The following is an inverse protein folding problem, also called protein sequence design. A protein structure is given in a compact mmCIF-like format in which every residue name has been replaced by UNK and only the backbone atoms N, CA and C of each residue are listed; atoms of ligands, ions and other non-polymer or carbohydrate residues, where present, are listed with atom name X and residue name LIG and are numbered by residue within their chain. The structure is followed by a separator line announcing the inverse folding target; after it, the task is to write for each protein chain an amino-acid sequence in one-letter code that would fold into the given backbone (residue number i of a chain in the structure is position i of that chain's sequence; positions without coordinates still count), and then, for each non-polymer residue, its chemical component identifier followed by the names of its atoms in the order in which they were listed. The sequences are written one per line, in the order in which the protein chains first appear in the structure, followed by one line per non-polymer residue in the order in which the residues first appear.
data_IF_721890960915
#
_entry.id   IF_721890960915
#
_cell.length_a   1.000
_cell.length_b   1.000
_cell.length_c   1.000
_cell.angle_alpha   90.00
_cell.angle_beta   90.00
_cell.angle_gamma   90.00
#
_symmetry.space_group_name_H-M   'P 1'
#
loop_
_entity.id
_entity.type
_entity.pdbx_description
1 polymer ?
#
# COMPACT_ATOMS: atom_id res chain seq x y z
N UNK A 1 12.56 -28.93 14.69
CA UNK A 1 11.66 -28.26 15.06
C UNK A 1 11.69 -26.75 14.57
N UNK A 2 10.55 -26.13 13.96
CA UNK A 2 10.75 -24.69 13.05
C UNK A 2 10.95 -24.16 14.50
N UNK A 3 11.91 -23.38 14.63
CA UNK A 3 12.39 -22.19 15.25
C UNK A 3 11.37 -21.01 14.75
N UNK A 4 10.54 -20.21 15.61
CA UNK A 4 9.90 -19.50 15.26
C UNK A 4 10.86 -17.39 16.40
N UNK A 5 11.81 -17.06 15.54
CA UNK A 5 12.75 -16.31 16.34
C UNK A 5 11.96 -15.15 16.66
N UNK A 6 10.79 -14.91 15.94
CA UNK A 6 10.12 -13.76 15.94
C UNK A 6 8.95 -13.76 17.13
N UNK A 7 8.22 -15.32 17.67
CA UNK A 7 7.72 -15.12 18.20
C UNK A 7 6.22 -15.36 17.08
N UNK A 8 5.84 -15.21 15.67
CA UNK A 8 4.77 -14.64 15.22
C UNK A 8 4.14 -16.11 15.40
N UNK A 9 3.62 -17.07 15.48
CA UNK A 9 3.09 -18.02 15.71
C UNK A 9 2.56 -17.95 17.37
N UNK A 10 2.80 -17.07 18.12
CA UNK A 10 2.26 -17.27 19.86
C UNK A 10 1.02 -16.34 19.46
N UNK A 11 0.13 -16.59 19.49
CA UNK A 11 -0.97 -15.75 19.48
C UNK A 11 -1.65 -15.55 20.66
N UNK A 12 -1.91 -14.25 21.41
CA UNK A 12 -2.67 -14.65 22.53
C UNK A 12 -3.64 -13.80 22.68
N UNK A 13 -5.19 -13.73 22.01
CA UNK A 13 -6.42 -13.56 22.39
C UNK A 13 -6.73 -12.02 23.46
N UNK A 14 -6.61 -12.75 24.63
CA UNK A 14 -6.16 -12.04 25.80
C UNK A 14 -5.41 -10.64 25.61
N UNK A 15 -4.04 -11.02 25.76
CA UNK A 15 -2.99 -9.97 25.29
C UNK A 15 -3.54 -9.25 24.55
N UNK A 16 -3.63 -9.52 23.44
CA UNK A 16 -4.30 -8.51 22.18
C UNK A 16 -5.68 -7.49 22.73
N UNK A 17 -6.34 -8.26 23.01
CA UNK A 17 -7.23 -7.29 23.52
C UNK A 17 -7.11 -6.35 24.49
N UNK A 18 -5.96 -6.65 25.31
CA UNK A 18 -5.39 -5.14 26.12
C UNK A 18 -5.18 -4.05 25.11
N UNK A 19 -4.62 -4.34 24.39
CA UNK A 19 -3.81 -3.42 23.67
C UNK A 19 -4.81 -2.29 22.83
N UNK A 20 -3.99 -0.80 23.86
CA UNK A 20 -4.68 0.65 23.28
C UNK A 20 -5.65 0.84 21.41
N UNK A 21 -4.83 -0.25 20.70
CA UNK A 21 -4.92 -0.01 18.96
C UNK A 21 -6.62 -0.03 18.93
N UNK A 22 -7.73 1.05 17.99
CA UNK A 22 -8.65 0.51 17.78
C UNK A 22 -9.22 -1.19 16.84
N UNK A 23 -8.16 -2.03 16.87
CA UNK A 23 -8.23 -2.99 15.84
C UNK A 23 -9.34 -3.78 17.11
N UNK A 24 -9.08 -3.84 18.24
CA UNK A 24 -8.99 -4.79 19.29
C UNK A 24 -10.42 -3.99 20.29
N UNK A 25 -10.30 -2.39 20.20
CA UNK A 25 -11.11 -1.79 21.06
C UNK A 25 -12.20 -1.09 20.57
N UNK A 26 -12.81 -1.04 19.53
CA UNK A 26 -14.13 -1.22 19.03
C UNK A 26 -14.86 -2.09 19.13
N UNK A 27 -14.76 -3.62 18.73
CA UNK A 27 -15.65 -4.33 19.38
C UNK A 27 -14.86 -5.81 20.01
N UNK A 28 -15.01 -5.38 21.38
CA UNK A 28 -14.32 -5.65 22.72
C UNK A 28 -14.92 -7.17 22.26
N UNK A 29 -15.85 -7.64 22.81
CA UNK A 29 -16.55 -9.12 22.44
C UNK A 29 -15.89 -10.03 21.09
N UNK A 30 -16.11 -9.41 20.11
CA UNK A 30 -15.34 -9.68 18.96
C UNK A 30 -13.95 -10.67 18.53
N UNK A 31 -14.06 -11.57 17.75
CA UNK A 31 -12.40 -11.42 17.26
C UNK A 31 -12.27 -10.50 16.13
N UNK A 32 -11.20 -9.78 16.54
CA UNK A 32 -10.93 -8.76 15.27
C UNK A 32 -10.57 -8.70 14.01
N UNK A 33 -11.23 -8.92 13.21
CA UNK A 33 -10.54 -8.94 11.55
C UNK A 33 -10.89 -8.03 10.60
N UNK A 34 -11.61 -6.73 11.21
CA UNK A 34 -11.97 -6.20 10.15
C UNK A 34 -11.27 -4.52 9.48
N UNK A 35 -10.07 -4.81 10.10
CA UNK A 35 -9.04 -3.43 9.87
C UNK A 35 -7.75 -4.42 9.56
N UNK A 36 -7.02 -3.74 8.48
CA UNK A 36 -6.13 -4.11 7.96
C UNK A 36 -4.30 -3.44 8.86
N UNK A 37 -4.35 -4.35 10.09
CA UNK A 37 -3.16 -4.11 10.91
C UNK A 37 -3.29 -5.70 11.63
N UNK A 38 -1.83 -5.72 11.63
CA UNK A 38 -1.12 -7.50 12.23
C UNK A 38 -1.06 -7.34 13.50
N UNK A 39 -1.06 -8.66 14.41
CA UNK A 39 -0.83 -9.05 15.87
C UNK A 39 -0.02 -9.51 15.98
N UNK A 40 0.84 -9.68 15.35
CA UNK A 40 2.72 -10.24 15.11
C UNK A 40 3.14 -8.75 16.32
N UNK A 41 4.19 -9.86 16.47
CA UNK A 41 5.45 -8.32 17.38
C UNK A 41 5.68 -7.51 16.23
N UNK A 42 5.91 -6.29 16.50
CA UNK A 42 7.02 -5.18 15.18
C UNK A 42 8.84 -6.07 14.96
N UNK A 43 9.02 -5.70 14.37
CA UNK A 43 10.39 -6.21 14.05
C UNK A 43 11.46 -5.86 15.18
N UNK A 44 12.57 -6.21 16.01
CA UNK A 44 13.25 -6.17 16.47
C UNK A 44 14.03 -4.85 16.29
N UNK A 45 14.85 -4.92 14.94
CA UNK A 45 15.42 -3.84 14.24
C UNK A 45 14.50 -2.34 14.90
N UNK A 46 13.49 -2.68 14.45
CA UNK A 46 12.13 -1.19 14.64
C UNK A 46 12.50 -1.11 16.24
N UNK A 47 11.98 -1.73 16.93
CA UNK A 47 11.66 -1.53 18.65
C UNK A 47 13.14 -1.05 19.15
N UNK A 48 14.09 -1.58 19.11
CA UNK A 48 15.90 -1.05 18.98
C UNK A 48 16.31 0.63 18.64
N UNK A 49 15.74 0.90 17.17
CA UNK A 49 15.68 1.87 16.73
C UNK A 49 15.13 3.11 17.53
N UNK A 50 13.80 2.87 17.15
CA UNK A 50 13.12 3.93 18.20
C UNK A 50 13.39 4.32 20.06
N UNK A 51 13.16 2.84 20.66
CA UNK A 51 14.22 3.03 21.96
C UNK A 51 16.03 3.78 22.15
N UNK A 52 16.06 3.68 20.82
CA UNK A 52 17.86 4.40 20.72
C UNK A 52 17.21 6.59 20.87
N UNK A 53 15.99 6.62 20.03
CA UNK A 53 15.91 7.75 19.63
C UNK A 53 15.14 8.36 21.35
N UNK A 54 14.45 7.41 21.90
CA UNK A 54 13.93 7.86 22.92
C UNK A 54 15.06 8.15 24.27
N UNK A 55 15.81 6.77 24.17
CA UNK A 55 17.30 7.40 25.09
C UNK A 55 18.01 8.49 24.89
N UNK A 56 18.02 8.76 23.77
CA UNK A 56 18.54 9.91 23.34
C UNK A 56 18.15 11.22 23.11
N UNK A 57 16.87 11.49 24.17
CA UNK A 57 16.04 12.42 23.72
C UNK A 57 15.90 13.38 22.15
N UNK A 58 15.61 12.63 21.13
CA UNK A 58 15.71 12.86 20.00
C UNK A 58 13.92 13.32 19.52
N UNK A 59 13.47 14.50 20.06
CA UNK A 59 12.05 14.65 20.13
C UNK A 59 12.03 16.13 18.93
N UNK A 60 13.19 16.87 18.63
CA UNK A 60 12.94 18.22 18.18
C UNK A 60 12.71 17.68 16.70
N UNK A 61 12.49 19.12 15.65
CA UNK A 61 12.41 19.20 14.41
C UNK A 61 13.63 18.60 13.59
N UNK A 62 13.53 17.80 12.88
CA UNK A 62 14.82 17.09 12.51
C UNK A 62 15.14 18.03 10.92
N UNK A 63 16.18 17.92 10.93
CA UNK A 63 16.91 18.46 9.82
C UNK A 63 18.14 17.87 8.32
N UNK A 64 17.51 17.81 7.33
CA UNK A 64 17.60 16.88 6.16
C UNK A 64 18.53 17.64 5.14
N UNK A 65 19.84 17.61 5.34
CA UNK A 65 20.33 18.82 4.32
C UNK A 65 19.53 19.10 2.81
N UNK A 66 19.43 17.47 2.31
CA UNK A 66 18.70 17.68 1.08
C UNK A 66 17.47 17.79 0.48
N UNK A 67 16.79 17.79 2.08
CA UNK A 67 15.50 18.26 2.03
C UNK A 67 14.37 16.77 1.95
N UNK A 68 15.28 15.41 1.91
CA UNK A 68 14.52 14.17 2.27
C UNK A 68 15.10 13.60 3.26
N UNK A 69 13.78 12.77 3.51
CA UNK A 69 14.67 12.00 4.90
C UNK A 69 15.40 10.42 4.27
N UNK A 70 15.96 10.18 5.56
CA UNK A 70 16.83 9.08 5.12
C UNK A 70 15.72 7.74 4.72
N UNK A 71 14.18 8.22 5.38
CA UNK A 71 13.46 7.04 4.77
C UNK A 71 13.06 7.13 3.25
N UNK A 72 13.22 8.79 2.88
CA UNK A 72 12.91 8.39 1.20
C UNK A 72 14.27 7.84 0.76
N UNK A 73 15.67 8.03 1.56
CA UNK A 73 16.23 7.05 0.35
C UNK A 73 16.54 5.39 0.66
N UNK A 74 15.92 5.60 1.57
CA UNK A 74 15.93 3.99 2.07
C UNK A 74 14.58 3.22 0.86
N UNK A 75 13.67 4.41 0.42
CA UNK A 75 12.42 3.85 -0.45
C UNK A 75 13.49 3.97 -1.72
N UNK A 76 14.43 4.96 -2.17
CA UNK A 76 14.63 4.46 -3.61
C UNK A 76 15.59 3.26 -3.98
N UNK A 77 16.46 3.05 -2.80
CA UNK A 77 17.77 2.29 -2.83
C UNK A 77 17.02 0.63 -2.43
N UNK A 78 15.49 0.86 -2.08
CA UNK A 78 14.79 -0.48 -2.28
C UNK A 78 14.28 -1.04 -3.14
N UNK A 79 13.58 0.17 -4.13
CA UNK A 79 13.15 0.14 -5.12
C UNK A 79 14.05 -0.30 -5.97
N UNK A 80 15.18 0.10 -6.35
CA UNK A 80 16.37 0.15 -7.14
C UNK A 80 16.92 -1.85 -6.98
N UNK A 81 17.26 -2.09 -5.91
CA UNK A 81 17.65 -3.45 -5.49
C UNK A 81 16.68 -4.78 -5.59
N UNK A 82 15.31 -4.37 -5.34
CA UNK A 82 14.34 -5.81 -5.29
C UNK A 82 13.64 -5.75 -6.56
N UNK A 83 13.67 -4.02 -7.24
CA UNK A 83 12.63 -4.34 -8.64
C UNK A 83 13.23 -3.47 -9.64
N UNK A 84 14.56 -3.35 -9.72
CA UNK A 84 15.47 -3.07 -10.73
C UNK A 84 14.93 -1.22 -11.47
N UNK A 85 14.14 -0.36 -10.58
CA UNK A 85 13.68 0.74 -10.32
C UNK A 85 14.36 1.74 -10.40
N UNK A 86 15.22 2.51 -11.67
CA UNK A 86 15.79 3.70 -10.92
C UNK A 86 15.16 4.45 -10.85
N UNK A 87 14.47 5.43 -9.58
CA UNK A 87 13.81 6.77 -9.56
C UNK A 87 14.84 7.85 -9.42
N UNK A 88 14.00 8.55 -9.83
CA UNK A 88 14.53 10.26 -9.98
C UNK A 88 13.67 10.59 -8.02
N UNK A 89 15.27 10.50 -7.61
CA UNK A 89 14.54 10.63 -5.98
C UNK A 89 14.58 12.19 -5.89
N UNK A 90 14.95 13.38 -6.75
CA UNK A 90 14.17 14.51 -6.65
C UNK A 90 12.60 14.82 -6.60
N UNK A 91 12.39 13.61 -7.05
CA UNK A 91 10.37 13.47 -7.53
C UNK A 91 9.53 12.73 -6.53
N UNK A 92 11.02 12.44 -5.52
CA UNK A 92 9.76 11.88 -4.01
C UNK A 92 8.87 13.25 -2.85
N UNK A 93 7.79 13.03 -2.78
CA UNK A 93 6.96 13.73 -1.49
C UNK A 93 6.65 12.88 -0.81
N UNK A 94 6.94 13.30 0.48
CA UNK A 94 6.97 12.70 1.69
C UNK A 94 5.75 13.32 2.42
N UNK A 95 4.83 12.28 2.66
CA UNK A 95 4.03 11.89 3.22
C UNK A 95 2.95 11.28 4.44
N UNK A 96 2.19 12.10 5.32
CA UNK A 96 1.59 11.32 6.29
C UNK A 96 1.36 9.76 6.06
N UNK A 97 0.67 9.49 4.61
CA UNK A 97 -0.46 8.23 4.95
C UNK A 97 -0.35 8.25 3.47
N UNK A 98 -0.88 6.98 2.77
CA UNK A 98 -1.11 6.99 1.35
C UNK A 98 -2.52 7.18 0.66
N UNK A 99 -2.85 7.79 1.86
CA UNK A 99 -4.54 7.75 1.18
C UNK A 99 -4.50 9.71 1.18
N UNK A 100 -3.70 10.25 2.23
CA UNK A 100 -2.88 11.61 1.84
C UNK A 100 -2.53 11.62 0.42
N UNK A 101 -1.66 10.83 0.20
CA UNK A 101 -0.77 10.65 -1.55
C UNK A 101 -1.99 10.35 -2.66
N UNK A 102 -3.06 9.53 -2.68
CA UNK A 102 -3.79 8.99 -3.60
C UNK A 102 -4.62 10.74 -3.80
N UNK A 103 -5.05 10.95 -2.84
CA UNK A 103 -6.05 12.52 -2.42
C UNK A 103 -5.84 13.97 -3.02
N UNK A 104 -3.97 13.70 -2.73
CA UNK A 104 -3.67 14.85 -3.56
C UNK A 104 -3.01 14.92 -4.76
N UNK A 105 -2.83 13.53 -5.45
CA UNK A 105 -2.56 13.36 -6.36
C UNK A 105 -4.31 13.49 -7.67
N UNK A 106 -5.41 13.00 -7.16
CA UNK A 106 -6.49 12.90 -7.65
C UNK A 106 -6.99 14.54 -7.91
N UNK A 107 -6.69 15.38 -6.75
CA UNK A 107 -7.00 16.63 -7.04
C UNK A 107 -6.07 17.05 -7.91
N UNK A 108 -4.86 17.34 -7.78
CA UNK A 108 -3.85 17.93 -8.67
C UNK A 108 -3.82 17.38 -10.25
N UNK A 109 -4.66 15.56 -10.95
CA UNK A 109 -4.52 15.47 -11.93
C UNK A 109 -5.96 15.91 -12.47
N UNK A 110 -7.14 15.63 -12.09
CA UNK A 110 -8.34 15.60 -11.87
C UNK A 110 -9.43 17.43 -11.77
N UNK A 111 -10.69 17.09 -12.30
CA UNK A 111 -10.88 18.25 -12.12
C UNK A 111 -12.68 17.72 -11.29
N UNK A 112 -13.53 18.65 -10.77
CA UNK A 112 -14.90 18.12 -10.17
C UNK A 112 -15.81 17.80 -11.31
N UNK A 113 -16.20 16.41 -11.33
CA UNK A 113 -16.65 15.62 -12.40
C UNK A 113 -16.20 15.02 -13.28
N UNK A 114 -14.81 15.12 -12.95
CA UNK A 114 -13.85 13.85 -14.02
C UNK A 114 -14.24 12.98 -13.57
N UNK A 115 -14.15 11.71 -14.21
CA UNK A 115 -14.08 10.46 -14.20
C UNK A 115 -12.88 9.94 -13.47
N UNK A 116 -12.80 9.56 -12.21
CA UNK A 116 -11.65 8.44 -11.60
C UNK A 116 -12.33 6.88 -11.76
N UNK A 117 -11.46 6.04 -12.43
CA UNK A 117 -11.31 5.03 -12.75
C UNK A 117 -10.50 4.29 -11.56
N UNK A 118 -11.34 2.88 -11.44
CA UNK A 118 -10.89 1.34 -10.47
C UNK A 118 -11.39 0.47 -10.46
N UNK A 119 -10.57 -0.62 -10.12
CA UNK A 119 -10.96 -1.59 -9.91
C UNK A 119 -11.98 -2.38 -8.81
N UNK A 120 -13.44 -2.59 -8.95
CA UNK A 120 -13.59 -3.30 -8.06
C UNK A 120 -14.02 -4.63 -7.85
N UNK A 121 -13.86 -4.65 -6.52
CA UNK A 121 -14.18 -4.18 -4.92
C UNK A 121 -12.62 -3.37 -5.23
N UNK A 122 -13.05 -2.20 -4.06
CA UNK A 122 -11.83 -1.44 -3.99
C UNK A 122 -11.55 -0.79 -2.45
N UNK A 123 -10.43 -0.75 -2.06
CA UNK A 123 -10.40 0.06 -0.37
C UNK A 123 -11.76 1.09 -0.54
N UNK A 124 -12.34 1.44 0.39
CA UNK A 124 -13.64 2.17 0.62
C UNK A 124 -13.15 3.82 0.80
N UNK A 125 -11.97 3.79 1.41
CA UNK A 125 -11.81 5.40 1.03
C UNK A 125 -11.46 5.76 0.11
N UNK A 126 -10.97 5.40 -0.92
CA UNK A 126 -11.20 5.60 -2.19
C UNK A 126 -12.27 6.31 -2.71
N UNK A 127 -13.29 5.89 -2.59
CA UNK A 127 -14.49 6.05 -3.38
C UNK A 127 -15.37 6.97 -2.30
N UNK A 128 -14.69 6.92 -1.70
CA UNK A 128 -14.85 8.28 -0.47
C UNK A 128 -14.22 9.71 -0.54
N UNK A 129 -12.86 9.50 -0.77
CA UNK A 129 -12.25 10.51 -1.33
C UNK A 129 -12.96 10.69 -2.81
N UNK A 130 -12.96 10.20 -3.59
CA UNK A 130 -13.74 10.46 -4.86
C UNK A 130 -15.16 11.87 -5.05
N UNK A 131 -16.06 10.90 -4.13
CA UNK A 131 -17.11 11.15 -3.58
C UNK A 131 -17.26 12.64 -2.57
N UNK A 132 -15.78 12.79 -1.60
CA UNK A 132 -15.86 14.31 -1.00
C UNK A 132 -15.29 15.29 -2.29
N UNK A 133 -14.36 14.69 -3.32
CA UNK A 133 -14.02 16.15 -4.37
C UNK A 133 -14.80 15.64 -5.46
N UNK A 134 -16.09 15.34 -5.76
CA UNK A 134 -16.59 15.93 -6.56
C UNK A 134 -16.49 15.20 -8.08
N UNK A 135 -15.73 13.19 -7.81
CA UNK A 135 -15.31 12.71 -9.20
C UNK A 135 -16.16 11.76 -9.15
N UNK A 136 -16.66 11.50 -10.53
CA UNK A 136 -17.32 10.41 -10.65
C UNK A 136 -16.55 8.81 -10.90
N UNK A 137 -16.74 8.14 -10.38
CA UNK A 137 -16.61 6.72 -9.88
C UNK A 137 -16.72 6.00 -10.94
N UNK A 138 -15.99 5.53 -11.63
CA UNK A 138 -15.82 4.34 -13.11
C UNK A 138 -15.52 2.89 -12.51
N UNK A 139 -16.50 1.82 -12.94
CA UNK A 139 -15.66 0.58 -12.44
C UNK A 139 -14.90 0.16 -13.33
N UNK A 140 -13.82 -0.25 -13.12
CA UNK A 140 -12.74 -1.46 -14.22
C UNK A 140 -13.42 -2.88 -13.92
N UNK A 141 -13.62 -3.44 -15.08
CA UNK A 141 -13.25 -5.20 -14.71
C UNK A 141 -12.46 -6.05 -14.11
N UNK A 142 -12.14 -6.83 -13.46
CA UNK A 142 -11.10 -7.43 -13.29
C UNK A 142 -10.41 -7.97 -14.26
N UNK A 143 -10.97 -8.47 -15.28
CA UNK A 143 -9.86 -9.19 -16.74
C UNK A 143 -9.17 -7.46 -17.35
N UNK A 144 -8.09 -7.51 -17.45
CA UNK A 144 -7.17 -5.99 -17.76
C UNK A 144 -7.91 -5.57 -19.17
N UNK A 145 -8.01 -6.85 -20.30
CA UNK A 145 -8.72 -6.64 -21.48
C UNK A 145 -9.86 -5.39 -21.49
N UNK A 146 -11.22 -6.38 -20.81
CA UNK A 146 -11.98 -5.73 -20.67
C UNK A 146 -11.92 -4.19 -20.07
N UNK A 147 -10.96 -3.97 -18.73
CA UNK A 147 -10.55 -2.78 -18.10
C UNK A 147 -10.05 -1.70 -19.31
N UNK A 148 -9.45 -1.91 -20.24
CA UNK A 148 -8.81 -1.14 -21.34
C UNK A 148 -10.31 -0.71 -22.48
N UNK A 149 -10.92 -1.43 -22.55
CA UNK A 149 -12.25 -1.34 -23.20
C UNK A 149 -12.86 -0.27 -22.21
N UNK A 150 -13.53 -0.45 -21.60
CA UNK A 150 -13.85 0.73 -20.33
C UNK A 150 -13.41 2.19 -20.45
N UNK A 151 -12.00 1.74 -20.02
CA UNK A 151 -10.65 3.22 -20.38
C UNK A 151 -11.17 3.97 -21.39
N UNK A 152 -10.82 3.06 -22.67
CA UNK A 152 -11.56 3.66 -23.95
C UNK A 152 -12.37 4.33 -24.24
N UNK A 153 -14.04 3.86 -23.67
CA UNK A 153 -14.92 4.27 -23.73
C UNK A 153 -15.17 5.61 -22.88
N UNK A 154 -15.13 5.27 -21.74
CA UNK A 154 -15.26 6.31 -20.87
C UNK A 154 -13.99 7.60 -20.60
N UNK A 155 -12.89 7.27 -21.07
CA UNK A 155 -12.17 8.50 -21.33
C UNK A 155 -11.75 8.92 -19.45
N UNK A 156 -11.48 7.80 -18.50
CA UNK A 156 -11.30 8.77 -17.19
C UNK A 156 -10.11 9.45 -17.34
N UNK A 157 -10.04 10.94 -16.06
CA UNK A 157 -9.06 11.76 -16.18
C UNK A 157 -7.80 11.00 -15.64
N UNK A 158 -7.86 10.27 -14.29
CA UNK A 158 -7.18 9.05 -13.50
C UNK A 158 -7.54 7.62 -13.49
N UNK A 159 -7.00 6.89 -12.98
CA UNK A 159 -7.28 5.86 -12.85
C UNK A 159 -6.21 5.44 -12.13
N UNK A 160 -7.18 5.29 -10.65
CA UNK A 160 -6.68 4.64 -9.47
C UNK A 160 -5.74 2.78 -9.54
N UNK A 161 -4.95 2.25 -9.85
CA UNK A 161 -4.54 1.00 -9.91
C UNK A 161 -3.99 0.78 -8.27
N UNK A 162 -4.77 -0.19 -7.55
CA UNK A 162 -4.26 -0.98 -6.02
C UNK A 162 -3.30 -1.80 -6.74
N UNK A 163 -2.28 -2.29 -6.87
CA UNK A 163 -1.19 -3.19 -6.71
C UNK A 163 -0.27 -3.55 -5.78
N UNK A 164 -0.16 -4.54 -4.90
CA UNK A 164 -1.12 -6.11 -5.24
C UNK A 164 -2.46 -4.93 -4.69
N UNK A 165 -3.68 -5.36 -5.02
CA UNK A 165 -5.23 -5.60 -4.64
C UNK A 165 -5.46 -5.31 -3.64
N UNK A 166 -6.02 -4.54 -3.31
CA UNK A 166 -7.15 -4.53 -1.99
C UNK A 166 -8.52 -4.54 -2.19
N UNK A 167 -9.29 -5.35 -1.91
CA UNK A 167 -9.27 -6.57 -1.19
C UNK A 167 -8.93 -7.68 -1.75
N UNK A 168 -9.03 -8.22 -2.84
CA UNK A 168 -8.74 -9.45 -3.61
C UNK A 168 -7.25 -10.30 -2.91
N UNK A 169 -5.89 -9.32 -2.85
CA UNK A 169 -5.19 -9.74 -2.78
C UNK A 169 -3.99 -10.02 -4.19
N UNK A 170 -5.35 -9.70 -5.15
CA UNK A 170 -4.34 -10.11 -7.22
C UNK A 170 -3.14 -9.43 -7.17
N UNK A 171 -2.19 -10.22 -7.63
CA UNK A 171 -1.00 -9.36 -8.28
C UNK A 171 -1.30 -9.30 -10.27
N UNK A 172 -1.24 -7.83 -10.19
CA UNK A 172 -1.10 -7.98 -11.97
C UNK A 172 0.12 -8.41 -12.45
N UNK A 173 0.24 -8.93 -13.37
CA UNK A 173 1.30 -9.71 -14.52
C UNK A 173 1.70 -8.23 -15.02
N UNK A 174 3.35 -8.89 -15.61
CA UNK A 174 4.15 -7.39 -16.48
C UNK A 174 3.12 -7.14 -17.78
N UNK A 175 2.23 -7.84 -18.13
CA UNK A 175 1.73 -8.14 -19.41
C UNK A 175 0.39 -7.35 -19.28
N UNK A 176 -0.04 -7.48 -18.38
CA UNK A 176 -1.46 -6.86 -17.48
C UNK A 176 -0.99 -5.15 -16.94
N UNK A 177 -0.01 -5.29 -16.78
CA UNK A 177 0.51 -3.47 -16.26
C UNK A 177 0.93 -2.97 -17.71
N UNK A 178 1.51 -3.81 -18.88
CA UNK A 178 2.01 -3.13 -19.84
C UNK A 178 0.41 -2.53 -20.50
N UNK A 179 -0.72 -3.61 -20.76
CA UNK A 179 -1.69 -3.15 -21.28
C UNK A 179 -2.14 -1.83 -20.66
N UNK A 180 -2.73 -1.89 -19.09
CA UNK A 180 -2.62 -0.58 -18.60
C UNK A 180 -2.09 0.76 -18.92
N UNK A 181 -0.62 0.57 -19.09
CA UNK A 181 0.26 1.20 -19.52
C UNK A 181 0.08 2.21 -20.54
N UNK A 182 -0.32 1.02 -21.77
CA UNK A 182 -0.29 1.61 -23.02
C UNK A 182 -1.98 2.19 -23.40
N UNK A 183 -2.64 1.69 -22.57
CA UNK A 183 -4.14 2.20 -22.55
C UNK A 183 -3.84 3.96 -21.90
N UNK A 184 -3.34 3.83 -20.79
CA UNK A 184 -3.33 5.29 -19.78
C UNK A 184 -2.48 6.45 -21.23
N UNK A 185 -1.72 5.77 -21.94
CA UNK A 185 -0.80 6.60 -23.05
C UNK A 185 -1.75 6.75 -24.13
N UNK A 186 -2.50 6.04 -24.71
CA UNK A 186 -3.21 6.16 -25.87
C UNK A 186 -4.61 6.99 -25.63
N UNK A 187 -4.84 6.79 -24.05
CA UNK A 187 -6.57 7.52 -23.65
C UNK A 187 -6.52 9.00 -22.59
N UNK A 188 -5.64 9.13 -23.09
CA UNK A 188 -4.73 10.53 -21.86
C UNK A 188 -5.07 10.14 -20.25
N UNK A 189 -4.89 9.34 -19.95
CA UNK A 189 -5.16 9.25 -18.46
C UNK A 189 -4.01 8.75 -17.72
N UNK A 190 -3.96 9.38 -16.18
CA UNK A 190 -2.95 9.70 -15.27
C UNK A 190 -3.09 8.26 -14.58
N UNK A 191 -2.28 7.84 -13.99
CA UNK A 191 -2.27 6.61 -13.39
C UNK A 191 -1.53 6.74 -11.69
N UNK A 192 -2.27 6.74 -10.56
CA UNK A 192 -2.14 6.44 -9.16
C UNK A 192 -1.74 5.16 -8.82
N UNK A 193 -0.69 5.02 -8.94
CA UNK A 193 -0.39 3.38 -8.45
C UNK A 193 -0.65 3.17 -6.63
N UNK A 194 -1.23 2.49 -5.56
CA UNK A 194 -0.93 2.42 -4.61
C UNK A 194 -0.41 1.06 -4.79
N UNK A 195 0.92 1.25 -3.99
CA UNK A 195 1.44 -0.06 -3.99
C UNK A 195 2.22 -0.19 -2.36
N UNK A 196 1.23 0.18 -1.61
CA UNK A 196 1.38 0.00 0.03
C UNK A 196 1.56 -1.26 -0.34
N UNK A 197 1.01 -2.77 -0.72
CA UNK A 197 1.30 -4.13 -0.32
C UNK A 197 1.91 -4.61 -1.05
N UNK A 198 3.07 -3.94 -1.66
CA UNK A 198 4.11 -4.83 -2.51
C UNK A 198 5.50 -5.77 -2.07
N UNK A 199 5.43 -5.02 -0.88
CA UNK A 199 6.11 -6.12 0.37
C UNK A 199 5.36 -7.64 0.27
N UNK A 200 4.17 -7.54 0.39
CA UNK A 200 3.70 -8.72 1.16
C UNK A 200 3.44 -9.67 -0.31
N UNK A 201 4.12 -9.72 -1.00
CA UNK A 201 3.68 -10.86 -2.25
C UNK A 201 3.93 -12.47 -1.74
N UNK A 202 3.38 -13.37 -1.79
CA UNK A 202 3.67 -14.59 -1.69
C UNK A 202 3.96 -15.16 -3.53
N UNK A 203 5.15 -16.30 -3.04
CA UNK A 203 5.85 -16.99 -4.11
C UNK A 203 4.44 -17.78 -5.14
N UNK A 204 4.50 -17.85 -6.26
CA UNK A 204 5.58 -17.48 -7.22
C UNK A 204 4.90 -16.49 -7.81
N UNK A 205 3.70 -14.94 -7.19
CA UNK A 205 3.60 -14.24 -7.76
C UNK A 205 5.06 -13.33 -7.75
N UNK A 206 4.90 -12.27 -8.17
CA UNK A 206 5.95 -11.20 -7.78
C UNK A 206 5.53 -9.60 -7.89
N UNK A 207 5.82 -8.62 -7.55
CA UNK A 207 5.46 -7.01 -7.79
C UNK A 207 6.49 -6.35 -8.26
N UNK A 208 5.67 -5.84 -9.51
CA UNK A 208 6.73 -4.84 -10.08
C UNK A 208 5.82 -3.90 -9.83
N UNK A 209 6.77 -2.49 -10.05
CA UNK A 209 6.09 -1.34 -9.67
C UNK A 209 5.52 -0.56 -10.88
N UNK A 210 4.50 -0.11 -10.93
CA UNK A 210 3.73 -0.06 -12.05
C UNK A 210 4.84 1.26 -13.09
N UNK A 211 5.29 1.73 -12.30
CA UNK A 211 6.33 2.96 -12.86
C UNK A 211 7.47 2.19 -13.48
N UNK A 212 7.94 1.41 -13.13
CA UNK A 212 9.26 0.35 -13.56
C UNK A 212 8.64 -0.34 -15.30
N UNK A 213 7.56 -0.44 -15.83
CA UNK A 213 6.99 -0.94 -16.94
C UNK A 213 7.57 -0.96 -18.09
N UNK A 214 7.25 0.54 -18.13
CA UNK A 214 8.08 1.71 -19.27
C UNK A 214 8.51 2.64 -18.99
N UNK A 215 9.19 3.14 -19.64
CA UNK A 215 9.30 5.24 -19.49
C UNK A 215 7.75 5.88 -19.97
N UNK A 216 6.92 5.32 -20.45
CA UNK A 216 5.55 6.06 -20.66
C UNK A 216 4.72 5.74 -19.47
N UNK A 217 4.66 4.68 -19.01
CA UNK A 217 4.34 4.37 -17.74
C UNK A 217 5.11 5.69 -16.24
N UNK A 218 6.28 4.98 -16.68
CA UNK A 218 7.15 6.24 -15.07
C UNK A 218 6.34 7.42 -15.70
N UNK A 219 6.25 8.12 -16.75
CA UNK A 219 6.15 9.58 -16.58
C UNK A 219 4.25 9.97 -16.46
N UNK A 220 3.66 8.53 -16.66
CA UNK A 220 2.10 8.68 -16.61
C UNK A 220 1.86 8.28 -14.94
N UNK A 221 2.24 8.07 -14.18
CA UNK A 221 2.57 7.38 -12.88
C UNK A 221 2.91 7.97 -11.78
N UNK A 222 1.64 8.32 -10.09
CA UNK A 222 2.04 8.68 -9.52
C UNK A 222 2.02 7.35 -8.33
N UNK A 223 3.16 7.09 -8.12
CA UNK A 223 3.43 6.34 -7.45
C UNK A 223 3.17 6.36 -5.99
N UNK A 224 2.18 5.80 -4.55
CA UNK A 224 2.29 6.19 -3.54
C UNK A 224 2.76 4.59 -2.54
N UNK A 225 3.41 4.85 -1.42
CA UNK A 225 3.26 3.64 -0.79
C UNK A 225 3.92 4.30 0.78
N UNK A 226 4.38 2.76 1.66
CA UNK A 226 4.73 2.89 3.06
C UNK A 226 5.04 1.47 3.06
N UNK A 227 6.16 1.49 4.20
CA UNK A 227 6.19 0.44 5.14
C UNK A 227 5.14 -0.04 6.00
N UNK A 228 3.89 0.66 6.28
CA UNK A 228 3.42 0.82 7.18
C UNK A 228 2.44 -0.64 7.30
N UNK A 229 1.89 -0.99 6.08
CA UNK A 229 1.37 -2.63 6.07
C UNK A 229 2.16 -4.00 6.24
N UNK A 230 3.61 -4.02 5.60
CA UNK A 230 4.29 -4.53 5.41
C UNK A 230 5.01 -4.91 7.03
N UNK A 231 5.09 -3.88 7.49
CA UNK A 231 5.73 -3.87 8.69
C UNK A 231 4.83 -3.82 9.94
N UNK A 232 3.72 -3.20 9.71
CA UNK A 232 2.59 -3.13 11.26
C UNK A 232 3.19 -1.51 11.76
N UNK A 233 3.24 -0.53 11.13
CA UNK A 233 3.54 0.70 11.29
C UNK A 233 2.36 1.73 11.14
N UNK A 234 1.25 1.50 11.03
CA UNK A 234 0.01 2.07 10.07
C UNK A 234 0.20 3.20 11.71
N UNK A 235 0.70 3.31 12.62
CA UNK A 235 0.32 4.29 13.43
C UNK A 235 1.19 5.20 13.14
N UNK A 236 1.89 5.09 12.87
CA UNK A 236 3.67 6.07 12.81
C UNK A 236 3.35 7.26 11.96
N UNK A 237 2.59 7.02 10.86
CA UNK A 237 2.19 8.17 9.76
C UNK A 237 2.92 8.36 8.88
N UNK A 238 3.78 7.64 8.07
CA UNK A 238 4.77 8.02 7.29
C UNK A 238 4.46 7.42 5.56
N UNK A 239 4.16 8.16 4.48
CA UNK A 239 3.99 7.28 3.25
C UNK A 239 5.14 8.15 2.66
N UNK A 240 5.43 7.85 0.81
CA UNK A 240 6.26 8.55 0.34
C UNK A 240 5.55 8.38 -1.34
N UNK A 241 5.21 9.43 -1.57
CA UNK A 241 4.77 9.42 -3.15
C UNK A 241 5.66 10.13 -4.02
N UNK A 242 6.52 9.06 -5.16
CA UNK A 242 6.98 9.43 -6.47
C UNK A 242 5.95 9.92 -7.58
N UNK A 243 6.48 11.45 -8.06
CA UNK A 243 5.31 12.31 -8.98
C UNK A 243 6.05 12.03 -10.00
N UNK A 244 6.25 10.68 -11.03
CA UNK A 244 6.21 10.49 -12.62
C UNK A 244 5.46 12.03 -13.48
N UNK A 245 4.24 12.10 -13.39
CA UNK A 245 4.11 13.28 -14.44
C UNK A 245 4.63 14.93 -13.99
N UNK A 246 5.08 15.38 -14.86
CA UNK A 246 5.53 16.45 -14.58
C UNK A 246 4.90 17.77 -14.05
N UNK A 247 3.44 17.65 -14.29
CA UNK A 247 2.41 18.64 -14.28
C UNK A 247 1.99 18.27 -12.27
N UNK A 248 2.08 17.13 -11.92
CA UNK A 248 2.32 16.57 -10.44
C UNK A 248 3.14 17.38 -9.63
N UNK A 249 4.27 17.04 -9.78
CA UNK A 249 5.59 17.03 -9.17
C UNK A 249 5.53 19.01 -9.63
N UNK A 250 5.47 19.44 -10.63
CA UNK A 250 5.04 20.93 -10.07
C UNK A 250 3.96 21.77 -9.07
N UNK A 251 3.02 21.53 -9.58
CA UNK A 251 1.66 21.79 -8.63
C UNK A 251 2.24 21.53 -7.39
N UNK A 252 3.08 20.31 -6.94
CA UNK A 252 3.57 19.93 -5.51
C UNK A 252 4.44 21.03 -4.77
N UNK A 253 5.28 21.29 -5.75
CA UNK A 253 6.49 22.48 -5.78
C UNK A 253 6.23 23.63 -5.04
N UNK A 254 4.71 23.79 -5.79
CA UNK A 254 4.33 25.34 -5.85
C UNK A 254 3.73 25.37 -4.39
N UNK A 255 2.80 24.24 -3.77
CA UNK A 255 2.74 24.77 -2.25
C UNK A 255 4.05 24.80 -1.44
N UNK A 256 3.88 25.98 -0.47
CA UNK A 256 4.59 25.33 0.90
C UNK A 256 4.96 24.35 1.52
N UNK A 257 6.04 23.82 1.95
CA UNK A 257 6.79 22.46 2.37
C UNK A 257 6.11 22.23 3.49
N UNK A 258 5.18 22.94 4.33
CA UNK A 258 4.25 22.71 5.52
C UNK A 258 2.69 22.24 5.22
N UNK A 259 2.43 22.43 3.78
CA UNK A 259 1.30 22.36 3.31
C UNK A 259 0.01 21.38 3.56
N UNK A 260 1.09 20.19 3.33
CA UNK A 260 1.11 18.59 3.40
C UNK A 260 1.51 18.05 4.86
N UNK A 261 1.80 18.53 5.70
CA UNK A 261 2.36 18.03 7.25
C UNK A 261 4.23 17.95 7.00
N UNK A 262 4.62 17.34 7.88
CA UNK A 262 6.18 17.12 7.81
C UNK A 262 6.38 15.42 8.20
N UNK A 263 7.01 14.72 7.65
CA UNK A 263 7.58 13.08 8.07
C UNK A 263 8.11 13.49 9.68
N UNK A 264 7.43 12.64 10.82
CA UNK A 264 7.83 12.49 11.95
C UNK A 264 9.38 12.09 12.07
N UNK A 265 10.35 11.77 13.04
CA UNK A 265 11.46 11.62 13.01
C UNK A 265 11.00 9.88 13.48
N UNK A 266 10.04 9.84 14.39
CA UNK A 266 10.20 8.34 14.61
C UNK A 266 9.51 7.50 13.76
N UNK A 267 8.36 8.12 12.81
CA UNK A 267 8.42 7.08 11.62
C UNK A 267 9.22 6.88 10.22
N UNK A 268 10.73 8.33 10.06
CA UNK A 268 11.08 8.26 9.58
C UNK A 268 12.37 6.81 10.16
N UNK A 269 12.40 6.81 10.85
CA UNK A 269 13.66 6.31 11.46
C UNK A 269 13.03 4.77 11.63
N UNK A 270 11.76 4.49 12.32
CA UNK A 270 11.20 2.97 11.73
C UNK A 270 10.91 2.44 9.93
N UNK A 271 10.65 3.38 9.49
CA UNK A 271 10.99 3.32 7.75
C UNK A 271 12.22 3.14 7.57
N UNK A 272 13.26 3.47 7.74
CA UNK A 272 14.82 3.20 7.90
C UNK A 272 14.73 1.41 7.93
N UNK A 273 14.53 1.46 9.61
CA UNK A 273 14.75 0.29 10.00
C UNK A 273 13.94 -1.00 9.76
N UNK A 274 12.83 -0.76 8.83
CA UNK A 274 12.06 -1.75 8.38
C UNK A 274 12.80 -2.28 6.71
N UNK A 275 13.25 -1.06 6.43
CA UNK A 275 13.51 -1.47 5.00
C UNK A 275 14.77 -1.91 4.71
N UNK A 276 15.89 -1.70 5.79
CA UNK A 276 16.88 -1.48 5.41
C UNK A 276 17.60 -2.98 6.40
N UNK A 277 16.61 -3.14 7.91
CA UNK A 277 17.35 -4.37 8.73
C UNK A 277 16.51 -5.07 9.03
N UNK A 278 15.07 -4.98 8.01
CA UNK A 278 13.54 -6.09 8.40
C UNK A 278 13.53 -6.95 7.56
N UNK A 279 13.96 -7.26 6.75
CA UNK A 279 13.65 -8.12 5.98
C UNK A 279 13.74 -9.66 6.19
N UNK A 280 14.67 -10.25 7.51
CA UNK A 280 14.98 -11.57 7.61
C UNK A 280 13.20 -11.88 8.22
N UNK A 281 12.23 -10.62 9.45
CA UNK A 281 11.15 -10.91 9.86
C UNK A 281 10.16 -10.61 9.35
N UNK A 282 10.32 -9.92 7.81
CA UNK A 282 9.21 -9.43 6.87
C UNK A 282 9.14 -11.16 6.43
N UNK A 283 10.04 -11.90 5.85
CA UNK A 283 10.35 -13.23 5.05
C UNK A 283 9.85 -14.14 6.09
N UNK A 284 9.72 -14.34 7.62
CA UNK A 284 9.14 -15.09 9.11
C UNK A 284 7.40 -14.70 8.21
N UNK A 285 7.40 -13.51 8.48
CA UNK A 285 5.46 -12.97 8.16
C UNK A 285 5.21 -13.58 7.10
N UNK A 286 5.66 -13.12 6.20
CA UNK A 286 5.49 -14.06 4.69
C UNK A 286 5.11 -14.98 5.11
N UNK A 287 5.66 -16.31 5.62
CA UNK A 287 6.12 -17.42 5.56
C UNK A 287 4.63 -18.14 6.34
N UNK A 288 4.52 -17.42 7.68
CA UNK A 288 3.14 -17.22 8.23
C UNK A 288 1.88 -17.19 7.52
N UNK A 289 2.31 -15.89 6.76
CA UNK A 289 0.84 -15.52 6.27
C UNK A 289 0.64 -16.53 5.30
N UNK A 290 1.32 -16.93 4.36
CA UNK A 290 1.54 -17.82 3.36
C UNK A 290 0.90 -19.29 3.74
N UNK A 291 1.17 -19.80 4.89
CA UNK A 291 0.77 -20.82 5.32
C UNK A 291 -1.22 -20.50 5.76
N UNK A 292 -1.12 -19.36 6.88
CA UNK A 292 -2.84 -18.86 7.43
C UNK A 292 -3.78 -18.42 5.89
N UNK A 293 -2.79 -18.22 4.90
CA UNK A 293 -4.53 -18.21 3.65
C UNK A 293 -4.98 -19.76 3.50
N UNK A 294 -3.45 -20.77 3.61
CA UNK A 294 -4.31 -22.37 2.82
C UNK A 294 -5.13 -22.87 4.37
N UNK A 295 -4.77 -22.80 5.40
CA UNK A 295 -5.46 -22.80 6.66
C UNK A 295 -7.00 -22.57 6.71
N UNK A 296 -7.48 -21.21 6.22
CA UNK A 296 -8.69 -20.78 6.10
C UNK A 296 -9.35 -21.05 4.84
N UNK A 297 -8.51 -21.41 3.79
CA UNK A 297 -8.94 -22.35 2.82
C UNK A 297 -9.43 -23.82 3.24
N UNK A 298 -8.89 -24.73 3.98
CA UNK A 298 -9.16 -25.84 4.50
C UNK A 298 -10.33 -25.62 5.72
N UNK A 299 -10.17 -24.87 6.42
CA UNK A 299 -11.56 -23.92 7.38
C UNK A 299 -12.66 -23.95 6.45
N UNK A 300 -12.65 -23.09 5.61
CA UNK A 300 -14.02 -22.63 4.90
C UNK A 300 -14.87 -23.75 4.40
N UNK A 301 -13.87 -24.75 3.49
CA UNK A 301 -13.97 -25.60 2.66
C UNK A 301 -14.86 -26.74 3.89
N UNK A 302 -14.50 -27.12 4.68
CA UNK A 302 -15.42 -27.61 6.11
C UNK A 302 -16.23 -27.42 6.67
N UNK A 303 -16.46 -25.94 6.94
CA UNK A 303 -17.54 -25.48 8.19
C UNK A 303 -18.30 -24.60 7.32
N UNK A 304 -17.89 -23.78 6.45
CA UNK A 304 -18.70 -23.27 5.49
C UNK A 304 -18.82 -23.51 4.20
N UNK A 305 -19.28 -24.42 3.14
CA UNK A 305 -18.39 -24.82 1.80
C UNK A 305 -19.72 -24.13 1.17
N UNK A 306 -20.59 -23.29 1.05
CA UNK A 306 -20.83 -22.51 0.34
C UNK A 306 -20.36 -21.09 0.33
N UNK A 307 -19.42 -20.75 0.58
CA UNK A 307 -18.50 -19.11 0.83
C UNK A 307 -17.56 -19.11 0.11
N UNK A 308 -17.38 -18.40 -1.06
CA UNK A 308 -16.49 -18.62 -2.23
C UNK A 308 -15.22 -18.06 -1.30
N UNK A 309 -14.59 -18.66 -1.72
CA UNK A 309 -12.81 -17.99 -1.54
C UNK A 309 -11.86 -18.28 -2.15
N UNK A 310 -10.89 -17.39 -2.78
CA UNK A 310 -9.78 -17.43 -3.46
C UNK A 310 -8.64 -17.18 -2.85
N UNK A 311 -7.40 -18.19 -2.34
CA UNK A 311 -6.38 -17.33 -1.90
C UNK A 311 -5.65 -16.85 -2.13
N UNK A 312 -5.38 -15.63 -1.50
CA UNK A 312 -5.19 -14.32 -2.23
C UNK A 312 -3.60 -14.38 -2.81
N UNK A 313 -2.80 -13.87 -3.86
CA UNK A 313 -1.36 -13.77 -4.56
C UNK A 313 -0.56 -13.15 -3.71
N UNK A 314 -1.48 -11.88 -2.98
CA UNK A 314 -0.27 -11.25 -1.51
C UNK A 314 -1.62 -10.42 -0.74
N UNK A 315 -0.76 -10.02 0.56
CA UNK A 315 -1.51 -9.04 1.18
C UNK A 315 -1.93 -9.85 2.62
N UNK A 316 -2.73 -9.56 3.61
CA UNK A 316 -2.71 -10.24 4.73
C UNK A 316 -4.71 -10.45 4.62
N UNK A 317 -5.01 -9.70 3.52
CA UNK A 317 -6.40 -9.74 3.53
C UNK A 317 -7.37 -11.07 2.91
N UNK A 318 -8.28 -11.54 3.63
CA UNK A 318 -9.13 -12.51 2.98
C UNK A 318 -10.63 -11.88 2.34
N UNK A 319 -10.83 -12.31 1.29
CA UNK A 319 -11.81 -11.79 0.43
C UNK A 319 -12.77 -12.67 0.27
N UNK A 320 -14.50 -12.84 0.93
CA UNK A 320 -14.63 -13.99 1.18
C UNK A 320 -16.09 -13.49 0.66
N UNK A 321 -17.17 -14.14 -0.17
CA UNK A 321 -17.94 -14.12 -1.29
C UNK A 321 -19.36 -14.98 -0.63
N UNK A 322 -19.68 -14.09 0.30
CA UNK A 322 -20.38 -14.70 1.59
C UNK A 322 -22.25 -14.47 0.71
N UNK A 323 -22.39 -14.70 -0.92
CA UNK A 323 -23.32 -14.25 -1.51
C UNK A 323 -24.50 -15.39 -1.00
N UNK A 324 -23.98 -16.46 -1.00
CA UNK A 324 -24.75 -17.91 -0.40
C UNK A 324 -25.45 -17.77 0.57
N UNK A 325 -25.55 -17.11 1.63
CA UNK A 325 -25.75 -16.86 3.05
C UNK A 325 -27.41 -15.95 2.87
N UNK A 326 -27.09 -15.32 2.23
CA UNK A 326 -28.40 -14.91 1.43
C UNK A 326 -28.13 -13.02 2.05
#
# INVERSE_FOLDING_TARGET
MSTDPFGLRSFDVGVARTRPGVKWQREPHMLASWVADMDFPVAPAITERLRALVDRGVFGYPNWPDGLSPAAHAFAARMESRHGWELDGSRLHELADVVQGVRMAIGMLSLPGDGVALHLPAYHPFLHTMSMMDRRPISLPAAVDAAVEVIARERPAVMILCHPHNPTGRVFTRDELRLLADAAQEYDVWVISDEIHSDLVYAPALHIPFAAVSDTAARRCATVTSASKAFNLAGLRWAVLHAGPDVLDATIREHPSHWFGAPNQFAVEATVAAWEDGDEWLTAVRDVLNENRHVLSELLARHLPGVGYTPPEATYLAWLDCSCLG
#
